data_IF_493724001423
#
_entry.id   IF_493724001423
#
_cell.length_a   1.000
_cell.length_b   1.000
_cell.length_c   1.000
_cell.angle_alpha   90.00
_cell.angle_beta   90.00
_cell.angle_gamma   90.00
#
_symmetry.space_group_name_H-M   'P 1'
#
loop_
_entity.id
_entity.type
_entity.pdbx_description
1 polymer ?
#
# COMPACT_ATOMS: atom_id res chain seq x y z
N UNK A 1 -2.92 -8.83 -12.05
CA UNK A 1 -1.83 -8.20 -12.70
C UNK A 1 -1.72 -6.70 -11.68
N UNK A 2 -0.58 -6.88 -10.74
CA UNK A 2 -0.08 -6.11 -9.49
C UNK A 2 0.56 -4.68 -10.10
N UNK A 3 0.21 -4.47 -11.60
CA UNK A 3 1.50 -3.03 -11.88
C UNK A 3 0.88 -1.87 -12.09
N UNK A 4 1.05 -0.79 -11.58
CA UNK A 4 0.61 0.24 -12.04
C UNK A 4 1.65 1.19 -13.30
N UNK A 5 0.28 1.13 -14.23
CA UNK A 5 0.70 1.12 -15.70
C UNK A 5 0.06 2.86 -16.06
N UNK A 6 0.96 3.73 -15.65
CA UNK A 6 0.63 4.83 -16.05
C UNK A 6 0.25 5.12 -17.87
N UNK A 7 -0.70 5.70 -18.40
CA UNK A 7 -0.70 6.16 -19.68
C UNK A 7 0.51 7.42 -19.88
N UNK A 8 1.26 7.10 -21.14
CA UNK A 8 1.73 8.41 -21.34
C UNK A 8 0.85 9.51 -21.21
N UNK A 9 0.02 10.16 -21.11
CA UNK A 9 -0.94 11.10 -20.96
C UNK A 9 -1.03 10.90 -19.22
N UNK A 10 -1.34 10.18 -18.72
CA UNK A 10 -1.20 10.62 -16.84
C UNK A 10 0.38 10.78 -16.91
N UNK A 11 1.35 9.87 -17.17
CA UNK A 11 2.59 10.90 -16.68
C UNK A 11 2.80 11.85 -17.19
N UNK A 12 2.31 12.70 -18.18
CA UNK A 12 2.58 13.75 -18.47
C UNK A 12 1.69 14.96 -17.68
N UNK A 13 0.54 14.27 -17.38
CA UNK A 13 -0.52 14.92 -16.52
C UNK A 13 0.26 15.31 -15.10
N UNK A 14 1.08 13.86 -14.73
CA UNK A 14 1.17 14.29 -13.10
C UNK A 14 2.80 14.88 -13.37
N UNK A 15 3.63 14.94 -14.67
CA UNK A 15 5.20 15.83 -14.76
C UNK A 15 4.29 17.19 -14.62
N UNK A 16 3.54 18.08 -15.53
CA UNK A 16 3.47 19.01 -15.07
C UNK A 16 2.57 19.35 -13.80
N UNK A 17 1.81 18.97 -13.35
CA UNK A 17 0.86 18.51 -11.40
C UNK A 17 2.03 18.99 -10.76
N UNK A 18 1.82 20.45 -10.43
CA UNK A 18 2.26 21.02 -8.68
C UNK A 18 2.63 19.97 -8.03
N UNK A 19 1.64 19.50 -7.68
CA UNK A 19 1.24 18.72 -6.12
C UNK A 19 1.58 16.96 -6.61
N UNK A 20 1.84 16.51 -7.64
CA UNK A 20 2.12 15.29 -7.62
C UNK A 20 3.16 15.00 -8.96
N UNK A 21 4.14 13.88 -8.22
CA UNK A 21 5.60 13.58 -9.04
C UNK A 21 5.16 12.19 -10.07
N UNK A 22 5.56 12.19 -11.13
CA UNK A 22 5.01 10.97 -12.35
C UNK A 22 6.03 9.47 -12.06
N UNK A 23 5.39 8.87 -11.76
CA UNK A 23 6.21 7.21 -12.12
C UNK A 23 6.09 6.31 -13.31
N UNK A 24 7.07 6.04 -13.31
CA UNK A 24 6.68 4.60 -14.72
C UNK A 24 7.10 3.21 -14.40
N UNK A 25 6.60 2.45 -15.18
CA UNK A 25 7.02 1.32 -14.86
C UNK A 25 8.33 0.66 -15.58
N UNK A 26 8.87 -0.33 -14.49
CA UNK A 26 10.24 -0.56 -14.90
C UNK A 26 10.05 -2.41 -15.56
N UNK A 27 10.49 -2.00 -16.91
CA UNK A 27 10.44 -3.26 -18.04
C UNK A 27 12.06 -3.78 -18.23
N UNK A 28 11.42 -5.07 -17.87
CA UNK A 28 12.77 -6.28 -18.13
C UNK A 28 12.76 -7.28 -19.29
N UNK A 29 13.61 -7.44 -19.87
CA UNK A 29 13.88 -8.47 -20.79
C UNK A 29 13.38 -9.76 -20.10
N UNK A 30 12.97 -10.98 -19.88
CA UNK A 30 13.27 -12.42 -19.28
C UNK A 30 13.14 -13.46 -20.44
N UNK A 31 13.98 -13.54 -20.82
CA UNK A 31 14.09 -14.72 -22.49
C UNK A 31 13.64 -13.99 -23.29
N UNK A 32 12.60 -14.40 -24.08
CA UNK A 32 11.20 -13.98 -25.07
C UNK A 32 10.49 -12.68 -24.61
N UNK A 33 10.15 -12.82 -23.29
CA UNK A 33 9.18 -12.08 -22.43
C UNK A 33 9.46 -10.80 -21.68
N UNK A 34 8.89 -9.51 -21.66
CA UNK A 34 9.02 -8.29 -20.90
C UNK A 34 8.23 -8.29 -19.81
N UNK A 35 8.70 -8.35 -18.69
CA UNK A 35 7.82 -8.48 -17.31
C UNK A 35 8.21 -6.62 -16.77
N UNK A 36 7.64 -6.61 -16.06
CA UNK A 36 7.58 -5.21 -15.54
C UNK A 36 7.91 -5.77 -13.98
N UNK A 37 8.95 -5.08 -13.67
CA UNK A 37 9.98 -5.63 -12.77
C UNK A 37 9.98 -4.20 -11.22
N UNK A 38 9.66 -3.58 -11.88
CA UNK A 38 9.05 -2.41 -10.24
C UNK A 38 8.50 -0.66 -11.27
N UNK A 39 9.10 -0.11 -10.38
CA UNK A 39 8.62 1.32 -10.95
C UNK A 39 9.33 2.33 -10.80
N UNK A 40 9.88 3.11 -11.98
CA UNK A 40 10.84 4.24 -11.61
C UNK A 40 10.27 5.52 -10.90
N UNK A 41 10.99 6.26 -10.11
CA UNK A 41 10.19 7.23 -9.29
C UNK A 41 10.58 8.50 -9.80
N UNK A 42 10.12 9.38 -10.40
CA UNK A 42 10.65 10.49 -10.93
C UNK A 42 10.77 11.87 -10.26
N UNK A 43 11.56 12.72 -10.02
CA UNK A 43 11.40 14.12 -10.23
C UNK A 43 11.99 15.03 -11.31
N UNK A 44 10.18 15.88 -11.56
CA UNK A 44 10.77 16.19 -13.56
C UNK A 44 10.76 15.15 -14.32
N UNK A 45 12.16 15.34 -14.47
CA UNK A 45 13.09 14.29 -15.81
C UNK A 45 13.64 13.10 -15.49
N UNK A 46 13.87 13.33 -14.34
CA UNK A 46 14.89 12.24 -13.49
C UNK A 46 14.62 11.42 -12.68
N UNK A 47 15.01 9.85 -13.38
CA UNK A 47 14.93 8.65 -12.44
C UNK A 47 15.81 9.36 -11.12
N UNK A 48 15.01 9.15 -9.85
CA UNK A 48 15.48 9.56 -8.63
C UNK A 48 15.44 8.32 -7.56
N UNK A 49 15.00 7.16 -7.70
CA UNK A 49 14.80 5.74 -7.32
C UNK A 49 14.31 4.96 -7.75
N UNK A 50 13.75 3.58 -7.65
CA UNK A 50 13.27 2.76 -7.74
C UNK A 50 12.65 1.77 -7.20
N UNK A 51 10.82 1.71 -6.57
CA UNK A 51 10.21 0.79 -6.34
C UNK A 51 10.15 -0.61 -7.04
N UNK A 52 10.73 -1.48 -5.79
CA UNK A 52 10.63 -3.22 -6.52
C UNK A 52 9.32 -3.52 -6.41
N UNK A 53 8.75 -4.81 -7.17
CA UNK A 53 7.38 -5.53 -6.49
C UNK A 53 6.85 -5.44 -5.57
N UNK A 54 7.15 -5.85 -4.63
CA UNK A 54 6.94 -6.13 -3.18
C UNK A 54 6.34 -4.19 -2.58
N UNK A 55 6.51 -3.41 -3.21
CA UNK A 55 6.10 -2.06 -2.50
C UNK A 55 5.14 -1.66 -3.03
N UNK A 56 5.01 -1.80 -4.92
CA UNK A 56 3.96 -1.51 -5.55
C UNK A 56 2.67 -1.71 -5.34
N UNK A 57 2.38 -2.54 -4.79
CA UNK A 57 0.73 -2.60 -3.80
C UNK A 57 0.26 -1.85 -2.94
N UNK A 58 1.17 -1.13 -2.51
CA UNK A 58 0.71 -0.29 -1.11
C UNK A 58 1.03 1.15 -2.39
N UNK A 59 1.87 1.61 -2.67
CA UNK A 59 1.66 2.55 -3.40
C UNK A 59 0.73 2.66 -4.77
N UNK A 60 0.09 1.65 -5.16
CA UNK A 60 -1.32 1.60 -5.81
C UNK A 60 -2.55 1.93 -4.85
N UNK A 61 -2.56 1.17 -3.71
CA UNK A 61 -3.53 1.67 -2.54
C UNK A 61 -3.53 2.57 -2.36
N UNK A 62 -2.13 3.72 -2.23
CA UNK A 62 -2.16 4.95 -1.47
C UNK A 62 -2.48 6.25 -2.82
N UNK A 63 -1.99 5.74 -4.13
CA UNK A 63 -2.23 6.60 -5.27
C UNK A 63 -3.79 6.83 -6.06
N UNK A 64 -4.38 5.79 -5.80
CA UNK A 64 -5.58 5.22 -6.57
C UNK A 64 -7.09 4.27 -6.16
N UNK A 65 -7.51 4.32 -6.67
CA UNK A 65 -8.93 3.07 -6.08
C UNK A 65 -8.34 1.98 -7.00
N UNK A 66 -7.95 1.07 -6.17
CA UNK A 66 -7.45 -0.44 -6.66
C UNK A 66 -8.28 -1.06 -6.57
N UNK A 67 -8.66 -2.06 -7.49
CA UNK A 67 -9.87 -2.73 -7.18
C UNK A 67 -9.31 -4.68 -8.07
N UNK A 68 -7.96 -4.87 -7.92
CA UNK A 68 -7.57 -5.88 -8.35
C UNK A 68 -6.66 -6.27 -7.72
N UNK A 69 -5.53 -7.18 -7.21
CA UNK A 69 -4.55 -7.95 -6.96
C UNK A 69 -4.19 -8.81 -5.46
N UNK A 70 -3.03 -9.26 -5.83
CA UNK A 70 -2.80 -10.36 -4.97
C UNK A 70 -1.80 -10.15 -3.66
N UNK A 71 -1.80 -10.03 -2.59
CA UNK A 71 -0.85 -9.68 -1.82
C UNK A 71 -0.50 -10.51 -0.62
N UNK A 72 0.70 -11.37 -0.64
CA UNK A 72 1.31 -12.30 0.30
C UNK A 72 1.68 -11.79 1.30
N UNK A 73 1.43 -11.88 3.22
CA UNK A 73 1.82 -11.17 4.10
C UNK A 73 2.48 -12.11 5.27
N UNK A 74 3.38 -12.22 5.64
CA UNK A 74 3.83 -13.30 6.73
C UNK A 74 3.50 -12.68 7.58
N UNK A 75 3.47 -13.57 8.45
CA UNK A 75 3.06 -13.33 9.79
C UNK A 75 4.05 -14.10 11.24
N UNK A 76 4.56 -13.79 12.13
CA UNK A 76 5.63 -14.59 13.10
C UNK A 76 4.46 -15.35 13.31
N UNK A 77 4.48 -16.85 13.52
CA UNK A 77 3.54 -18.23 13.98
C UNK A 77 3.00 -17.13 15.50
N UNK A 78 3.23 -16.84 16.78
CA UNK A 78 3.25 -16.80 17.69
C UNK A 78 2.10 -15.56 17.48
N UNK A 79 2.05 -14.39 16.87
CA UNK A 79 1.08 -13.56 15.97
C UNK A 79 -0.62 -14.06 15.86
N UNK A 80 -0.38 -15.41 15.48
CA UNK A 80 -1.87 -16.30 14.69
C UNK A 80 -1.75 -17.21 15.48
N UNK A 81 -1.19 -18.11 16.41
CA UNK A 81 -0.94 -18.64 17.33
C UNK A 81 -3.00 -19.24 17.66
N UNK A 82 -3.35 -18.59 18.55
CA UNK A 82 -4.68 -18.79 18.94
C UNK A 82 -5.59 -18.75 17.74
N UNK A 83 -5.10 -18.55 16.47
CA UNK A 83 -6.17 -19.17 15.55
C UNK A 83 -5.60 -20.47 14.72
N UNK A 84 -4.51 -20.42 14.42
CA UNK A 84 -4.33 -22.10 14.22
C UNK A 84 -5.12 -23.27 14.72
N UNK A 85 -5.60 -23.48 13.51
CA UNK A 85 -6.11 -24.81 13.70
C UNK A 85 -5.10 -26.14 14.07
N UNK A 86 -6.35 -26.78 15.04
CA UNK A 86 -5.27 -27.78 15.86
C UNK A 86 -5.65 -28.73 15.43
N UNK A 87 -4.86 -29.75 14.38
CA UNK A 87 -5.12 -31.00 13.83
C UNK A 87 -4.24 -31.93 14.99
N UNK A 88 -5.56 -32.89 15.11
CA UNK A 88 -5.34 -33.93 16.31
C UNK A 88 -3.83 -34.70 15.89
N UNK A 89 -3.43 -35.21 14.86
CA UNK A 89 -2.59 -35.72 14.50
C UNK A 89 -1.45 -34.49 14.28
N UNK A 90 -1.09 -33.78 14.57
CA UNK A 90 0.13 -32.27 14.83
C UNK A 90 0.04 -32.16 16.08
N UNK A 91 0.50 -32.60 16.84
CA UNK A 91 0.38 -32.68 18.43
C UNK A 91 1.84 -31.78 19.01
N UNK A 92 2.81 -31.58 17.96
CA UNK A 92 3.49 -30.57 18.39
C UNK A 92 4.37 -29.83 17.62
N UNK A 93 4.44 -28.08 18.15
CA UNK A 93 4.98 -27.03 17.65
C UNK A 93 4.69 -26.17 16.31
N UNK A 94 4.05 -25.42 16.13
CA UNK A 94 4.00 -25.24 14.52
C UNK A 94 5.30 -25.33 13.42
N UNK A 95 5.24 -25.80 12.60
CA UNK A 95 6.82 -26.33 11.54
C UNK A 95 7.10 -25.53 10.98
N UNK A 96 6.30 -24.28 11.04
CA UNK A 96 6.93 -22.62 10.76
C UNK A 96 7.26 -21.73 11.75
N UNK A 97 8.85 -20.54 11.57
CA UNK A 97 8.43 -19.50 12.35
C UNK A 97 7.55 -18.80 11.46
N UNK A 98 7.04 -18.92 10.57
CA UNK A 98 5.84 -17.70 9.91
C UNK A 98 4.89 -18.31 8.88
N UNK A 99 4.10 -17.88 9.20
CA UNK A 99 2.69 -18.60 8.48
C UNK A 99 2.63 -17.42 7.39
N UNK A 100 2.14 -17.48 5.89
CA UNK A 100 2.26 -16.93 4.81
C UNK A 100 0.30 -16.44 4.51
N UNK A 101 -0.09 -15.85 4.21
CA UNK A 101 -1.08 -15.26 4.21
C UNK A 101 -1.43 -14.48 3.13
N UNK A 102 -1.81 -15.64 1.59
CA UNK A 102 -1.95 -14.74 0.02
C UNK A 102 -3.81 -14.27 1.04
N UNK A 103 -4.17 -12.93 0.25
CA UNK A 103 -4.98 -11.91 -0.08
C UNK A 103 -5.01 -11.87 -1.73
N UNK A 104 -6.10 -11.50 -2.04
CA UNK A 104 -6.63 -11.25 -3.15
C UNK A 104 -7.67 -9.53 -2.94
N UNK A 105 -7.46 -8.54 -3.10
CA UNK A 105 -7.94 -6.83 -2.73
C UNK A 105 -9.31 -6.78 -3.89
N UNK A 106 -10.37 -6.77 -3.01
CA UNK A 106 -11.76 -6.82 -4.19
C UNK A 106 -11.75 -5.75 -4.63
N UNK A 107 -11.35 -4.14 -3.17
CA UNK A 107 -11.53 -3.19 -3.72
C UNK A 107 -10.92 -2.41 -2.63
N UNK A 108 -10.34 -1.03 -2.79
CA UNK A 108 -9.77 -0.59 -2.18
C UNK A 108 -10.34 1.54 -2.06
N UNK A 109 -10.01 1.87 -1.15
CA UNK A 109 -10.29 3.38 -1.33
C UNK A 109 -9.35 4.04 -0.40
N UNK A 110 -8.68 5.21 -0.96
CA UNK A 110 -7.63 5.77 -0.09
C UNK A 110 -8.40 7.57 0.08
N UNK A 111 -8.28 8.21 1.28
CA UNK A 111 -8.68 9.62 1.33
C UNK A 111 -7.49 9.74 1.88
N UNK A 112 -7.26 10.91 1.32
CA UNK A 112 -6.22 11.80 1.59
C UNK A 112 -6.93 13.51 2.46
N UNK A 113 -6.76 13.74 3.35
CA UNK A 113 -6.89 14.67 4.41
C UNK A 113 -5.98 15.71 4.72
N UNK A 114 -5.58 17.00 4.75
CA UNK A 114 -4.84 17.89 5.78
C UNK A 114 -5.76 18.41 6.68
N UNK A 115 -4.98 17.96 7.93
CA UNK A 115 -5.70 17.94 9.13
C UNK A 115 -5.31 18.82 10.08
N UNK A 116 -3.69 19.32 9.56
CA UNK A 116 -2.71 20.60 10.10
C UNK A 116 -2.22 21.00 9.33
N UNK A 117 -2.71 22.33 8.85
CA UNK A 117 -1.41 22.68 7.65
C UNK A 117 -0.27 22.95 8.49
N UNK A 118 -0.38 23.88 9.61
CA UNK A 118 0.85 24.61 10.10
C UNK A 118 2.10 23.53 10.55
N UNK A 119 1.41 22.14 10.41
CA UNK A 119 2.76 21.32 11.30
C UNK A 119 2.90 20.48 9.76
N UNK A 120 2.21 20.59 8.48
CA UNK A 120 1.99 19.86 7.59
C UNK A 120 1.75 18.72 8.09
N UNK A 121 0.84 17.91 8.53
CA UNK A 121 0.02 17.22 8.64
C UNK A 121 -1.09 16.25 8.35
N UNK A 122 -0.84 15.38 7.39
CA UNK A 122 -2.06 14.82 6.63
C UNK A 122 -2.59 13.40 6.96
N UNK A 123 -3.63 13.20 7.08
CA UNK A 123 -4.73 11.72 7.44
C UNK A 123 -4.90 11.07 6.24
N UNK A 124 -4.29 9.91 6.00
CA UNK A 124 -4.46 8.80 5.21
C UNK A 124 -5.16 7.46 5.92
N UNK A 125 -6.44 8.05 5.05
CA UNK A 125 -7.60 6.79 5.67
C UNK A 125 -7.58 5.70 4.58
N UNK A 126 -6.76 4.58 4.60
CA UNK A 126 -7.35 3.13 3.65
C UNK A 126 -8.41 2.45 4.13
N UNK A 127 -9.57 2.27 3.13
CA UNK A 127 -10.31 0.61 3.74
C UNK A 127 -10.25 -0.24 2.19
N UNK A 128 -9.98 -1.27 2.56
CA UNK A 128 -9.92 -2.36 1.78
C UNK A 128 -10.77 -3.31 2.17
N UNK A 129 -11.08 -4.28 1.01
CA UNK A 129 -12.13 -5.12 1.06
C UNK A 129 -11.09 -6.53 0.64
N UNK A 130 -10.69 -7.20 1.75
CA UNK A 130 -10.31 -8.33 0.68
C UNK A 130 -10.58 -9.76 0.74
N UNK A 131 -10.31 -10.93 0.69
CA UNK A 131 -10.41 -12.24 0.36
C UNK A 131 -9.43 -13.11 0.79
N UNK A 132 -9.51 -13.90 1.52
CA UNK A 132 -7.78 -14.72 1.67
C UNK A 132 -8.57 -15.69 0.73
N UNK A 133 -6.86 -16.30 0.21
CA UNK A 133 -6.60 -16.93 -1.15
C UNK A 133 -6.12 -18.44 -0.48
N UNK A 134 -5.22 -18.12 0.44
CA UNK A 134 -4.00 -19.28 0.40
C UNK A 134 -3.24 -19.04 1.89
N UNK A 135 -2.88 -20.08 2.36
CA UNK A 135 -2.40 -19.71 3.77
C UNK A 135 -1.60 -20.90 3.75
N UNK A 136 -0.91 -20.66 4.35
CA UNK A 136 0.54 -22.01 4.77
C UNK A 136 0.50 -22.62 5.40
N UNK A 137 -0.55 -22.23 6.57
CA UNK A 137 -1.31 -22.93 7.67
C UNK A 137 -2.33 -23.10 8.09
N UNK A 138 -3.22 -24.01 8.25
CA UNK A 138 -4.67 -23.37 8.51
C UNK A 138 -4.97 -22.93 9.34
N UNK A 139 -6.01 -21.70 9.49
CA UNK A 139 -6.14 -20.85 10.52
C UNK A 139 -7.94 -21.38 10.31
N UNK A 140 -8.43 -20.94 12.16
CA UNK A 140 -10.05 -21.09 11.65
C UNK A 140 -10.36 -19.66 11.75
N UNK A 141 -10.97 -19.68 10.56
CA UNK A 141 -11.67 -18.41 10.15
C UNK A 141 -12.90 -18.57 10.33
N UNK A 142 -13.63 -19.86 10.39
CA UNK A 142 -15.27 -20.22 10.81
C UNK A 142 -15.54 -19.15 11.55
N UNK A 143 -14.50 -18.75 13.02
CA UNK A 143 -15.14 -17.69 14.37
C UNK A 143 -14.86 -16.22 13.79
N UNK A 144 -15.79 -15.51 13.99
CA UNK A 144 -15.32 -13.70 14.15
C UNK A 144 -14.42 -13.07 14.71
N UNK A 145 -13.83 -13.93 15.73
CA UNK A 145 -12.98 -13.21 16.35
C UNK A 145 -11.49 -14.24 15.71
N UNK A 146 -11.37 -14.92 15.35
CA UNK A 146 -10.09 -15.18 14.40
C UNK A 146 -10.14 -13.96 13.20
N UNK A 147 -11.18 -13.96 12.81
CA UNK A 147 -11.17 -13.29 11.58
C UNK A 147 -10.66 -11.86 11.79
N UNK A 148 -11.49 -11.45 12.98
CA UNK A 148 -11.03 -9.95 13.42
C UNK A 148 -9.57 -9.63 13.91
N UNK A 149 -8.90 -11.09 14.79
CA UNK A 149 -7.76 -11.30 14.91
C UNK A 149 -6.63 -10.81 13.81
N UNK A 150 -7.19 -11.61 12.49
CA UNK A 150 -6.18 -11.58 11.20
C UNK A 150 -6.35 -10.25 10.92
N UNK A 151 -7.97 -9.55 10.49
CA UNK A 151 -7.65 -8.04 10.20
C UNK A 151 -6.78 -7.51 10.84
N UNK A 152 -6.76 -7.14 12.23
CA UNK A 152 -5.85 -7.01 12.88
C UNK A 152 -4.78 -6.37 12.83
N UNK A 153 -4.18 -7.65 12.33
CA UNK A 153 -2.61 -8.15 12.14
C UNK A 153 -2.31 -7.68 11.02
N UNK A 154 -3.16 -7.79 9.55
CA UNK A 154 -3.07 -7.05 8.99
C UNK A 154 -3.03 -5.62 8.69
N UNK A 155 -3.86 -5.06 9.38
CA UNK A 155 -4.15 -3.85 9.31
C UNK A 155 -2.80 -3.15 9.96
N UNK A 156 -2.13 -3.68 10.68
CA UNK A 156 -0.94 -3.52 11.32
C UNK A 156 0.12 -3.30 10.37
N UNK A 157 0.15 -4.47 10.01
CA UNK A 157 1.44 -4.42 8.87
C UNK A 157 1.26 -3.56 7.65
N UNK A 158 0.24 -3.45 7.38
CA UNK A 158 -0.43 -2.53 6.00
C UNK A 158 0.28 -0.75 6.63
N UNK A 159 -0.57 -0.68 7.56
CA UNK A 159 0.20 0.75 8.04
C UNK A 159 1.25 0.61 8.40
N UNK A 160 2.00 0.19 8.78
CA UNK A 160 3.88 -0.08 8.84
C UNK A 160 4.24 0.15 7.52
N UNK A 161 4.05 -0.44 6.68
CA UNK A 161 4.49 -0.32 5.65
C UNK A 161 4.24 0.70 4.61
N UNK A 162 2.87 1.28 4.49
CA UNK A 162 2.66 2.66 3.87
C UNK A 162 3.32 3.86 4.86
N UNK A 163 3.31 3.47 5.67
CA UNK A 163 4.37 4.59 7.07
C UNK A 163 5.77 4.96 6.77
N UNK A 164 6.61 3.58 6.41
CA UNK A 164 7.92 3.73 5.88
C UNK A 164 7.87 3.51 4.37
N UNK A 165 7.08 3.77 3.65
CA UNK A 165 7.12 4.36 1.97
C UNK A 165 6.71 5.51 1.97
N UNK A 166 5.88 6.07 2.47
CA UNK A 166 5.45 7.56 2.87
C UNK A 166 6.73 8.76 3.41
N UNK A 167 7.34 7.96 4.38
CA UNK A 167 8.71 8.60 4.96
C UNK A 167 9.50 8.60 3.70
N UNK A 168 10.19 7.44 3.53
CA UNK A 168 10.78 7.18 2.03
C UNK A 168 10.08 8.27 0.41
N UNK A 169 9.54 8.70 0.64
CA UNK A 169 8.93 9.09 -0.61
C UNK A 169 9.59 11.01 -0.05
N UNK A 170 8.97 11.33 1.34
CA UNK A 170 9.17 12.18 1.81
C UNK A 170 10.80 12.82 1.87
N UNK A 171 11.77 11.78 2.26
CA UNK A 171 12.84 12.03 2.76
C UNK A 171 13.85 12.24 0.99
N UNK A 172 13.29 11.10 0.20
CA UNK A 172 14.30 11.35 -1.15
C UNK A 172 13.47 12.68 -2.07
N UNK A 173 12.15 13.38 -1.27
CA UNK A 173 11.19 14.40 -1.72
C UNK A 173 10.77 14.13 -3.37
N UNK A 174 10.23 13.49 -3.33
CA UNK A 174 9.12 13.05 -4.16
C UNK A 174 7.43 12.79 -3.63
N UNK A 175 6.93 13.35 -4.49
CA UNK A 175 5.19 13.19 -3.78
C UNK A 175 4.61 12.52 -4.78
N UNK A 176 4.46 11.14 -5.34
CA UNK A 176 4.25 10.31 -6.53
C UNK A 176 2.27 10.02 -5.96
N UNK A 177 2.21 10.50 -4.55
CA UNK A 177 0.61 10.08 -4.25
C UNK A 177 -0.63 11.35 -4.47
N UNK A 178 0.27 12.27 -4.64
CA UNK A 178 -0.64 13.65 -4.67
C UNK A 178 -1.12 14.53 -3.17
N UNK A 179 -0.05 14.61 -2.17
CA UNK A 179 -0.43 15.46 -1.07
C UNK A 179 -0.32 16.69 -1.33
N UNK A 180 0.60 16.98 -2.19
CA UNK A 180 0.59 18.70 -2.85
C UNK A 180 -0.88 19.06 -3.20
N UNK A 181 -1.34 18.39 -4.12
CA UNK A 181 -3.00 18.35 -4.26
C UNK A 181 -3.44 18.55 -3.41
N UNK A 182 -4.04 18.20 -1.95
CA UNK A 182 -4.73 18.66 -1.35
C UNK A 182 -4.30 19.37 -0.25
N UNK A 183 -2.72 19.84 -0.11
CA UNK A 183 -2.37 21.27 0.25
C UNK A 183 -3.13 22.66 -0.65
N UNK A 184 -2.89 21.92 -1.74
CA UNK A 184 -3.52 23.41 -2.61
C UNK A 184 -4.69 23.82 -2.36
N UNK A 185 -5.38 22.95 -2.05
CA UNK A 185 -7.24 22.72 -2.14
C UNK A 185 -7.66 23.55 -0.79
N UNK A 186 -6.41 23.44 0.00
CA UNK A 186 -6.58 24.34 1.34
C UNK A 186 -5.69 25.80 1.20
N UNK A 187 -5.24 26.17 -0.24
CA UNK A 187 -4.58 27.48 -0.13
C UNK A 187 -5.66 28.61 -0.27
N UNK A 188 -7.13 28.20 -0.19
CA UNK A 188 -8.06 29.36 -0.74
C UNK A 188 -7.63 30.12 -1.80
N UNK A 189 -7.63 30.13 -3.01
CA UNK A 189 -7.45 30.71 -4.31
C UNK A 189 -6.03 31.51 -4.49
N UNK A 190 -4.64 30.88 -3.30
CA UNK A 190 -3.72 30.81 -3.53
C UNK A 190 -2.83 29.71 -4.50
N UNK A 191 -2.27 29.72 -5.58
CA UNK A 191 -1.43 28.66 -6.17
C UNK A 191 -0.16 28.82 -5.26
N UNK A 192 0.54 27.50 -5.53
CA UNK A 192 1.66 27.30 -4.87
C UNK A 192 2.79 26.89 -6.49
N UNK A 193 3.50 27.05 -6.17
CA UNK A 193 5.04 26.42 -7.18
C UNK A 193 5.04 25.04 -6.78
N UNK A 194 5.97 24.33 -7.99
CA UNK A 194 6.67 23.37 -7.33
C UNK A 194 7.23 23.36 -6.77
N UNK A 195 8.50 24.21 -6.47
CA UNK A 195 9.31 24.31 -5.88
C UNK A 195 9.03 25.26 -4.36
N UNK A 196 8.22 26.16 -4.39
CA UNK A 196 7.09 25.92 -2.93
C UNK A 196 6.70 24.58 -2.47
N UNK A 197 6.29 23.73 -3.22
CA UNK A 197 5.92 22.21 -2.27
C UNK A 197 7.14 21.65 -2.09
N UNK A 198 7.93 21.50 -2.74
CA UNK A 198 9.03 20.50 -2.80
C UNK A 198 9.42 21.36 -1.86
N UNK A 199 9.81 22.28 -1.23
CA UNK A 199 10.45 22.99 0.40
C UNK A 199 9.35 22.53 1.53
N UNK A 200 8.65 22.49 1.63
CA UNK A 200 7.09 22.70 2.31
C UNK A 200 7.11 20.90 2.44
N UNK A 201 7.25 20.25 1.58
CA UNK A 201 6.80 18.47 1.41
C UNK A 201 8.03 17.90 2.76
N UNK A 202 9.01 18.23 2.59
CA UNK A 202 10.40 17.79 3.42
C UNK A 202 9.43 17.59 5.15
N UNK A 203 8.86 18.63 5.33
CA UNK A 203 8.11 18.10 6.70
C UNK A 203 7.10 17.77 7.00
N UNK A 204 6.21 17.12 5.79
CA UNK A 204 5.02 16.50 5.81
C UNK A 204 4.84 15.52 7.00
N UNK A 205 3.99 15.31 7.88
CA UNK A 205 3.99 14.34 8.83
C UNK A 205 2.63 13.52 8.06
N UNK A 206 2.31 12.03 7.96
CA UNK A 206 1.70 11.05 7.95
C UNK A 206 0.83 10.30 9.28
N UNK A 207 -0.51 10.52 9.65
CA UNK A 207 -1.22 9.75 10.21
C UNK A 207 -1.87 8.88 9.48
N UNK A 208 -1.58 7.73 9.52
CA UNK A 208 -2.00 6.60 8.61
C UNK A 208 -3.05 5.43 9.20
N UNK A 209 -4.66 5.31 9.23
CA UNK A 209 -5.43 4.76 9.15
C UNK A 209 -6.02 3.54 8.00
N UNK A 210 -5.54 2.32 8.24
CA UNK A 210 -5.93 0.98 7.44
C UNK A 210 -7.14 0.57 8.22
N UNK A 211 -8.03 0.07 7.41
CA UNK A 211 -9.41 -0.74 7.92
C UNK A 211 -9.22 -1.85 6.65
N UNK A 212 -8.82 -3.29 6.61
CA UNK A 212 -9.62 -4.32 6.21
C UNK A 212 -10.24 -4.65 6.49
N UNK A 213 -11.42 -5.41 5.54
CA UNK A 213 -12.59 -6.33 5.78
C UNK A 213 -12.12 -7.58 4.67
N UNK A 214 -11.90 -8.48 6.03
CA UNK A 214 -12.23 -9.78 5.51
C UNK A 214 -13.19 -10.50 5.06
N UNK A 215 -13.75 -10.53 3.48
CA UNK A 215 -15.08 -11.33 3.26
C UNK A 215 -14.99 -12.51 3.20
N UNK A 216 -16.01 -13.57 3.82
CA UNK A 216 -15.78 -14.53 3.99
C UNK A 216 -16.32 -14.79 2.73
N UNK A 217 -15.49 -15.95 2.05
CA UNK A 217 -15.81 -16.78 1.07
C UNK A 217 -16.33 -18.02 1.92
N UNK A 218 -18.06 -18.15 1.00
CA UNK A 218 -18.66 -19.42 1.68
C UNK A 218 -17.90 -20.86 1.41
N UNK A 219 -17.91 -21.54 2.14
CA UNK A 219 -17.05 -22.96 2.08
C UNK A 219 -16.07 -23.04 1.65
N UNK A 220 -15.31 -23.00 2.12
CA UNK A 220 -13.89 -23.90 2.54
C UNK A 220 -14.27 -25.53 3.25
N UNK A 221 -14.85 -26.79 2.70
CA UNK A 221 -15.33 -27.84 3.17
C UNK A 221 -14.04 -28.39 2.81
#
# INVERSE_FOLDING_TARGET
EQVISPTLHEFNHNYYDIGRDPVLPILKAKGKDVIISGVGLFKDDRLVDELRQGDLFYLKILADKYNAGTKEMGFKTEQLDKIILKNENYTKKPIFSKIYVTVDNIRSKTKIKLVDKKNLRFRVNVKLDSRVLEMTQALDLGKPASIKLLESKFNHQMKKKMEELLIHFRDIGIDPIGFGNEYEAHLRGKTITKKEWDRVYKDATFEIHVNNTIERTGVID
#
